data_IF_194134518735
#
_entry.id   IF_194134518735
#
_cell.length_a   1.000
_cell.length_b   1.000
_cell.length_c   1.000
_cell.angle_alpha   90.00
_cell.angle_beta   90.00
_cell.angle_gamma   90.00
#
_symmetry.space_group_name_H-M   'P 1'
#
loop_
_entity.id
_entity.type
_entity.pdbx_description
1 polymer ?
#
# COMPACT_ATOMS: atom_id res chain seq x y z
N UNK A 1 24.21 -13.31 12.94
CA UNK A 1 23.34 -14.10 14.01
C UNK A 1 22.31 -14.47 13.22
N UNK A 2 21.57 -15.93 13.91
CA UNK A 2 20.48 -16.38 13.44
C UNK A 2 19.36 -15.95 14.08
N UNK A 3 18.40 -15.74 13.35
CA UNK A 3 17.30 -15.18 13.61
C UNK A 3 15.69 -16.07 13.13
N UNK A 4 14.72 -15.28 13.38
CA UNK A 4 13.29 -16.26 12.81
C UNK A 4 13.16 -15.31 11.56
N UNK A 5 12.61 -15.94 10.39
CA UNK A 5 12.21 -14.94 9.54
C UNK A 5 11.43 -15.86 9.39
N UNK A 6 9.63 -15.39 8.22
CA UNK A 6 8.75 -16.11 7.61
C UNK A 6 9.25 -16.16 6.29
N UNK A 7 9.00 -17.27 5.31
CA UNK A 7 9.10 -17.20 4.34
C UNK A 7 7.97 -18.19 3.28
N UNK A 8 7.99 -17.51 2.03
CA UNK A 8 6.88 -18.31 1.01
C UNK A 8 8.21 -18.97 0.10
N UNK A 9 7.64 -20.98 0.62
CA UNK A 9 8.44 -21.73 0.27
C UNK A 9 8.24 -22.30 -1.02
N UNK A 10 6.65 -22.31 -1.15
CA UNK A 10 6.00 -22.70 -2.31
C UNK A 10 4.71 -21.71 -2.64
N UNK A 11 4.02 -22.36 -3.54
CA UNK A 11 2.58 -21.86 -4.23
C UNK A 11 1.75 -22.47 -3.01
N UNK A 12 1.29 -21.11 -1.92
CA UNK A 12 0.31 -21.30 -0.89
C UNK A 12 1.03 -21.86 0.03
N UNK A 13 2.32 -21.80 0.23
CA UNK A 13 2.85 -22.16 1.63
C UNK A 13 4.11 -21.32 1.98
N UNK A 14 3.89 -21.01 3.01
CA UNK A 14 4.59 -19.83 3.94
C UNK A 14 5.02 -20.77 5.46
N UNK A 15 6.35 -20.67 5.52
CA UNK A 15 6.63 -21.46 6.66
C UNK A 15 7.69 -20.30 7.57
N UNK A 16 7.99 -20.68 8.93
CA UNK A 16 9.35 -19.87 9.53
C UNK A 16 10.39 -20.64 9.58
N UNK A 17 11.33 -20.27 9.41
CA UNK A 17 12.96 -20.53 9.75
C UNK A 17 13.46 -19.55 9.76
N UNK A 18 14.52 -20.47 9.72
CA UNK A 18 16.06 -19.67 10.99
C UNK A 18 16.66 -19.44 9.43
N UNK A 19 17.59 -18.10 9.46
CA UNK A 19 17.99 -17.01 8.55
C UNK A 19 19.16 -16.30 9.24
N UNK A 20 19.98 -16.58 8.97
CA UNK A 20 21.44 -15.91 9.16
C UNK A 20 21.32 -14.30 8.18
N UNK A 21 21.17 -13.62 9.49
CA UNK A 21 21.41 -11.96 8.93
C UNK A 21 22.73 -11.49 8.02
N UNK A 22 22.63 -11.00 7.07
CA UNK A 22 24.15 -10.62 6.44
C UNK A 22 25.02 -9.63 7.51
N UNK A 23 26.38 -9.14 6.93
CA UNK A 23 26.99 -8.64 7.76
C UNK A 23 26.67 -7.12 7.55
N UNK A 24 26.28 -6.23 8.75
CA UNK A 24 26.11 -5.21 8.52
C UNK A 24 27.08 -3.96 8.25
N UNK A 25 27.08 -3.55 7.13
CA UNK A 25 27.65 -2.71 6.20
C UNK A 25 27.58 -1.42 6.11
N UNK A 26 28.84 -0.34 6.09
CA UNK A 26 28.42 1.49 5.99
C UNK A 26 27.35 1.72 6.30
N UNK A 27 26.60 2.15 5.60
CA UNK A 27 25.27 2.82 5.42
C UNK A 27 24.14 2.44 5.97
N UNK A 28 24.23 0.83 6.38
CA UNK A 28 22.81 0.21 6.80
C UNK A 28 22.66 0.05 8.23
N UNK A 29 21.33 -0.05 8.57
CA UNK A 29 20.99 -0.47 9.97
C UNK A 29 20.70 -1.26 10.35
N UNK A 30 20.72 -2.29 11.44
CA UNK A 30 19.92 -3.37 11.98
C UNK A 30 18.98 -2.82 12.73
N UNK A 31 17.38 -3.46 11.98
CA UNK A 31 16.25 -2.95 12.67
C UNK A 31 15.70 -3.96 13.38
N UNK A 32 15.30 -3.80 14.78
CA UNK A 32 14.84 -4.77 15.63
C UNK A 32 13.46 -4.42 15.49
N UNK A 33 12.83 -5.74 14.54
CA UNK A 33 11.54 -5.30 13.71
C UNK A 33 10.21 -5.41 15.45
N UNK A 34 9.48 -4.04 14.94
CA UNK A 34 8.46 -4.60 16.04
C UNK A 34 6.87 -4.61 15.28
N UNK A 35 6.82 -4.23 14.32
CA UNK A 35 5.68 -4.52 13.31
C UNK A 35 5.94 -4.54 11.54
N UNK A 36 5.52 -5.11 11.07
CA UNK A 36 5.72 -5.40 9.55
C UNK A 36 4.04 -5.84 9.02
N UNK A 37 3.52 -4.75 8.03
CA UNK A 37 2.61 -4.76 7.22
C UNK A 37 2.01 -5.91 6.43
N UNK A 38 1.19 -6.67 6.32
CA UNK A 38 1.03 -7.79 5.02
C UNK A 38 0.43 -6.87 4.09
N UNK A 39 1.03 -7.36 3.08
CA UNK A 39 0.79 -6.56 1.60
C UNK A 39 -0.09 -7.15 0.87
N UNK A 40 -1.13 -6.69 0.27
CA UNK A 40 -1.30 -7.51 -1.03
C UNK A 40 -0.65 -8.30 -2.07
N UNK A 41 0.75 -7.16 -2.26
CA UNK A 41 2.26 -7.59 -2.99
C UNK A 41 2.31 -8.98 -3.02
N UNK A 42 2.50 -9.00 -1.41
CA UNK A 42 3.02 -10.39 -0.96
C UNK A 42 1.90 -11.85 -1.30
N UNK A 43 1.04 -11.26 -1.50
CA UNK A 43 -0.11 -12.08 -1.60
C UNK A 43 -0.28 -12.74 -2.97
N UNK A 44 0.31 -11.61 -3.78
CA UNK A 44 0.45 -12.74 -5.26
C UNK A 44 1.69 -13.29 -5.29
N UNK A 45 2.71 -13.45 -4.48
CA UNK A 45 4.13 -14.43 -4.48
C UNK A 45 3.92 -15.40 -3.75
N UNK A 46 2.37 -15.10 -2.49
CA UNK A 46 2.16 -16.29 -2.23
C UNK A 46 1.22 -17.55 -3.08
N UNK A 47 0.35 -16.59 -3.87
CA UNK A 47 -0.32 -17.07 -5.21
C UNK A 47 0.35 -17.97 -6.33
N UNK A 48 2.11 -17.87 -6.18
CA UNK A 48 2.84 -18.37 -7.29
C UNK A 48 2.87 -17.06 -8.80
N UNK A 49 2.58 -15.87 -8.31
CA UNK A 49 2.57 -15.23 -9.09
C UNK A 49 3.61 -13.98 -9.73
N UNK A 50 4.22 -14.47 -10.76
CA UNK A 50 5.64 -12.73 -10.71
C UNK A 50 5.54 -11.66 -11.01
N UNK A 51 5.55 -10.76 -9.76
CA UNK A 51 5.44 -9.41 -9.86
C UNK A 51 6.85 -8.90 -10.28
N UNK A 52 6.35 -7.40 -10.61
CA UNK A 52 7.71 -6.25 -11.10
C UNK A 52 8.28 -7.22 -12.17
N UNK A 53 9.28 -6.39 -12.59
CA UNK A 53 9.86 -6.45 -13.99
C UNK A 53 11.53 -6.34 -13.50
N UNK A 54 12.09 -7.72 -14.82
CA UNK A 54 13.36 -7.41 -13.94
C UNK A 54 14.50 -6.68 -14.33
N UNK A 55 15.07 -6.41 -12.99
CA UNK A 55 15.97 -5.18 -12.64
C UNK A 55 15.12 -4.43 -11.36
N UNK A 56 14.22 -4.74 -11.41
CA UNK A 56 13.20 -4.16 -9.76
C UNK A 56 13.67 -4.56 -8.69
N UNK A 57 13.11 -3.50 -7.89
CA UNK A 57 13.78 -4.41 -6.13
C UNK A 57 12.59 -5.46 -5.83
N UNK A 58 11.74 -5.24 -6.41
CA UNK A 58 10.61 -6.11 -5.57
C UNK A 58 10.25 -6.79 -7.18
N UNK A 59 11.45 -7.62 -7.62
CA UNK A 59 11.38 -9.15 -8.49
C UNK A 59 11.31 -9.95 -8.04
N UNK A 60 10.35 -11.19 -7.64
CA UNK A 60 9.82 -12.32 -7.24
C UNK A 60 10.11 -13.47 -8.39
N UNK A 61 10.89 -14.36 -8.67
CA UNK A 61 11.23 -15.20 -9.48
C UNK A 61 11.13 -16.32 -8.94
N UNK A 62 11.24 -16.70 -7.98
CA UNK A 62 11.76 -17.69 -6.91
C UNK A 62 11.23 -18.28 -5.88
N UNK A 63 10.92 -19.89 -5.33
CA UNK A 63 10.73 -19.63 -4.19
C UNK A 63 12.46 -20.34 -3.45
N UNK A 64 12.81 -19.99 -2.02
CA UNK A 64 11.83 -19.38 -1.74
C UNK A 64 12.40 -17.99 -1.22
N UNK A 65 11.09 -16.89 -1.05
CA UNK A 65 10.54 -15.36 -1.29
C UNK A 65 10.94 -14.82 0.01
N UNK A 66 11.35 -14.18 0.47
CA UNK A 66 11.75 -12.73 1.71
C UNK A 66 10.46 -12.39 1.40
N UNK A 67 10.00 -11.62 2.77
CA UNK A 67 8.44 -10.94 2.62
C UNK A 67 8.45 -9.47 3.52
N UNK A 68 7.66 -8.63 3.40
CA UNK A 68 7.64 -7.97 4.20
C UNK A 68 8.17 -6.55 4.01
N UNK A 69 8.27 -5.33 3.00
CA UNK A 69 8.07 -4.35 3.18
C UNK A 69 7.81 -2.74 3.72
N UNK A 70 6.65 -3.47 4.85
CA UNK A 70 5.84 -1.84 5.59
C UNK A 70 6.50 -2.12 6.83
N UNK A 71 7.71 -2.46 7.36
CA UNK A 71 8.51 -2.17 8.67
C UNK A 71 8.54 -0.78 9.34
N UNK A 72 8.18 -1.03 10.84
CA UNK A 72 8.87 -0.33 11.89
C UNK A 72 9.35 -1.13 12.83
N UNK A 73 10.63 -0.57 13.42
CA UNK A 73 10.84 -1.47 14.77
C UNK A 73 12.27 -0.25 15.38
N UNK A 74 12.76 -0.48 16.12
CA UNK A 74 13.99 -0.45 16.93
C UNK A 74 15.15 0.20 16.27
N UNK A 75 16.11 0.35 16.16
CA UNK A 75 17.59 0.81 15.56
C UNK A 75 18.32 -0.02 16.50
N UNK A 76 19.09 -1.22 16.53
CA UNK A 76 19.15 -2.06 17.31
C UNK A 76 21.43 -2.29 17.05
N UNK A 77 21.08 -2.07 15.81
CA UNK A 77 22.58 -1.20 15.26
C UNK A 77 22.79 -0.55 14.38
N UNK A 78 23.80 -0.28 14.51
CA UNK A 78 24.48 0.91 13.02
C UNK A 78 26.23 0.68 12.34
N UNK A 79 25.63 0.63 11.10
CA UNK A 79 27.29 0.23 10.17
C UNK A 79 27.61 2.18 10.51
N UNK A 80 29.06 1.49 10.54
CA UNK A 80 29.84 2.76 10.60
C UNK A 80 29.87 4.15 9.74
N UNK A 81 29.27 4.36 8.57
CA UNK A 81 28.88 5.55 7.96
C UNK A 81 27.31 6.05 8.21
N UNK A 82 26.67 5.38 9.05
CA UNK A 82 25.39 5.84 9.58
C UNK A 82 25.43 7.60 10.29
N UNK A 83 24.68 8.61 10.08
CA UNK A 83 25.34 9.49 10.51
C UNK A 83 24.24 10.18 11.41
N UNK A 84 22.78 10.09 10.86
CA UNK A 84 21.82 10.77 11.36
C UNK A 84 20.93 9.58 12.43
N UNK A 85 21.21 8.20 12.84
CA UNK A 85 20.33 7.58 13.31
C UNK A 85 21.22 7.14 14.26
N UNK A 86 20.58 6.94 15.64
CA UNK A 86 20.77 5.83 17.03
C UNK A 86 20.70 4.72 17.59
N UNK A 87 21.11 4.09 18.25
CA UNK A 87 20.85 2.30 18.67
C UNK A 87 19.62 3.35 19.33
N UNK A 88 18.38 2.83 19.55
CA UNK A 88 16.93 2.82 20.05
C UNK A 88 16.28 3.84 19.77
N UNK A 89 16.28 4.52 18.57
CA UNK A 89 15.85 5.53 18.10
C UNK A 89 14.34 4.34 16.89
N UNK A 90 12.91 4.69 17.42
CA UNK A 90 11.78 4.16 16.32
C UNK A 90 12.39 4.60 15.00
N UNK A 91 12.39 3.69 14.12
CA UNK A 91 12.26 4.02 12.56
C UNK A 91 11.31 3.42 12.01
N UNK A 92 10.87 4.00 10.71
CA UNK A 92 10.41 3.46 9.47
C UNK A 92 10.42 3.77 8.07
N UNK A 93 10.23 2.90 7.34
CA UNK A 93 10.11 3.26 6.04
C UNK A 93 9.54 2.76 4.78
N UNK A 94 10.44 2.86 3.61
CA UNK A 94 10.69 2.07 2.73
C UNK A 94 11.67 0.87 2.72
N UNK A 95 11.37 0.03 3.07
CA UNK A 95 12.14 -2.05 3.19
C UNK A 95 12.73 -1.99 1.60
N UNK A 96 13.64 -2.18 1.44
CA UNK A 96 14.37 -3.05 0.11
C UNK A 96 14.29 -3.95 -0.16
N UNK A 97 14.86 -4.93 1.19
CA UNK A 97 15.44 -6.02 1.43
C UNK A 97 13.92 -7.01 1.42
N UNK A 98 12.72 -6.46 1.86
CA UNK A 98 11.61 -7.57 1.59
C UNK A 98 11.41 -8.42 2.59
N UNK A 99 12.55 -8.37 3.60
CA UNK A 99 13.21 -8.99 4.70
C UNK A 99 12.01 -9.23 5.96
N UNK A 100 10.93 -8.10 6.13
CA UNK A 100 10.62 -7.27 6.91
C UNK A 100 9.40 -8.80 8.07
N UNK A 101 9.01 -10.19 7.59
CA UNK A 101 8.28 -10.48 8.21
C UNK A 101 9.71 -11.48 8.99
N UNK A 102 10.42 -10.98 10.18
CA UNK A 102 11.58 -11.55 10.68
C UNK A 102 11.38 -10.69 12.14
N UNK A 103 12.34 -11.39 12.92
CA UNK A 103 12.78 -10.55 14.31
C UNK A 103 13.69 -9.51 14.01
N UNK A 104 14.21 -9.62 12.98
CA UNK A 104 15.76 -8.32 12.40
C UNK A 104 15.19 -8.03 10.86
N UNK A 105 15.63 -6.88 10.52
CA UNK A 105 15.79 -6.46 9.35
C UNK A 105 16.74 -5.53 9.05
N UNK A 106 17.97 -5.77 7.84
CA UNK A 106 18.75 -4.45 7.62
C UNK A 106 17.92 -3.79 6.35
N UNK A 107 18.73 -2.49 6.77
CA UNK A 107 17.91 -1.52 5.35
C UNK A 107 18.78 -0.37 5.32
N UNK A 108 19.02 0.38 4.36
CA UNK A 108 19.93 1.69 4.17
C UNK A 108 19.26 2.79 5.18
N UNK A 109 20.34 3.64 5.12
CA UNK A 109 19.65 4.97 5.83
C UNK A 109 19.12 5.84 5.82
N UNK A 110 18.93 5.90 4.11
CA UNK A 110 17.88 6.70 3.56
C UNK A 110 17.22 6.25 2.91
N UNK A 111 16.97 5.46 3.36
CA UNK A 111 15.03 4.26 3.10
C UNK A 111 14.30 5.06 4.23
N UNK A 112 14.77 5.20 5.23
CA UNK A 112 14.01 5.29 6.60
C UNK A 112 14.08 6.97 7.50
N UNK A 113 12.97 7.13 8.50
CA UNK A 113 13.04 8.19 8.62
C UNK A 113 13.15 8.18 10.46
N UNK A 114 13.27 8.53 10.86
CA UNK A 114 13.03 8.50 12.65
C UNK A 114 11.44 9.03 13.17
N UNK A 115 11.14 8.34 13.69
CA UNK A 115 9.81 8.73 14.65
C UNK A 115 10.35 9.39 16.09
N UNK A 116 10.26 10.74 16.31
CA UNK A 116 9.73 11.46 17.37
C UNK A 116 9.02 11.30 18.06
N UNK A 117 8.17 10.92 17.83
CA UNK A 117 6.37 11.19 18.36
C UNK A 117 5.56 10.86 18.10
N UNK A 118 5.17 9.33 18.94
CA UNK A 118 4.77 8.45 18.71
C UNK A 118 3.67 8.32 20.23
N UNK A 119 2.43 8.09 19.83
CA UNK A 119 1.67 7.47 21.20
C UNK A 119 1.65 6.28 21.61
N UNK A 120 2.54 6.50 23.50
CA UNK A 120 3.22 5.24 23.92
C UNK A 120 2.38 3.53 23.85
N UNK A 121 2.71 2.84 23.44
CA UNK A 121 1.80 1.41 23.42
C UNK A 121 1.11 1.67 21.86
N UNK A 122 1.38 2.21 20.54
CA UNK A 122 0.90 1.96 19.48
C UNK A 122 2.26 2.28 18.27
N UNK A 123 3.61 2.15 18.92
CA UNK A 123 4.25 2.20 17.96
C UNK A 123 4.36 1.47 16.53
N UNK A 124 3.99 0.11 16.79
CA UNK A 124 3.68 -0.80 16.09
C UNK A 124 2.54 -0.02 14.51
N UNK A 125 2.14 0.97 15.29
CA UNK A 125 1.10 1.22 13.93
C UNK A 125 1.77 2.50 13.01
N UNK A 126 3.00 2.37 13.56
CA UNK A 126 3.89 3.62 12.00
C UNK A 126 4.41 2.75 11.23
N UNK A 127 3.71 2.00 10.60
CA UNK A 127 4.52 0.99 9.49
C UNK A 127 4.15 2.38 8.01
N UNK A 128 5.46 3.03 7.77
CA UNK A 128 4.76 4.67 7.05
C UNK A 128 5.15 4.02 5.20
N UNK A 129 5.73 2.65 5.12
CA UNK A 129 5.12 2.53 3.45
C UNK A 129 4.24 3.16 2.60
N UNK A 130 2.98 2.39 3.23
CA UNK A 130 1.66 2.42 2.82
C UNK A 130 1.31 3.93 2.58
N UNK A 131 1.37 4.36 3.70
CA UNK A 131 1.41 5.94 4.04
C UNK A 131 2.09 6.56 2.83
N UNK A 132 3.15 6.85 2.88
CA UNK A 132 3.75 6.91 1.96
C UNK A 132 3.66 7.04 0.63
N UNK A 133 3.40 5.42 -0.11
CA UNK A 133 2.54 5.31 -0.86
C UNK A 133 1.52 6.29 -1.61
N UNK A 134 0.90 6.26 -0.68
CA UNK A 134 -1.08 7.07 -0.62
C UNK A 134 -0.21 8.82 -0.80
N UNK A 135 0.55 9.37 0.32
CA UNK A 135 0.91 10.88 0.09
C UNK A 135 1.79 11.16 -1.49
N UNK A 136 1.96 10.01 -1.98
CA UNK A 136 3.15 10.05 -2.94
C UNK A 136 2.14 10.08 -4.23
N UNK A 137 0.93 9.56 -4.72
CA UNK A 137 -0.03 9.32 -5.19
C UNK A 137 -0.77 10.97 -5.07
N UNK A 138 -1.26 11.47 -3.98
CA UNK A 138 -1.33 12.83 -3.60
C UNK A 138 -0.91 14.28 -4.66
N UNK A 139 0.56 13.93 -4.33
CA UNK A 139 1.55 14.68 -4.47
C UNK A 139 1.68 14.71 -6.02
N UNK A 140 1.59 13.56 -6.93
CA UNK A 140 1.41 13.05 -8.43
C UNK A 140 0.45 13.82 -8.73
N UNK A 141 -0.76 13.94 -8.56
CA UNK A 141 -2.14 14.37 -8.81
C UNK A 141 -2.54 16.21 -9.40
N UNK A 142 -3.17 16.33 -10.09
CA UNK A 142 -3.62 17.93 -10.12
C UNK A 142 -5.14 18.14 -9.86
N UNK A 143 -5.11 18.26 -8.54
CA UNK A 143 -6.11 18.20 -7.83
C UNK A 143 -6.99 19.93 -8.20
N UNK A 144 -7.94 19.99 -8.54
CA UNK A 144 -8.69 21.10 -8.42
C UNK A 144 -9.72 21.39 -7.89
N UNK A 145 -10.49 22.67 -7.46
CA UNK A 145 -11.51 22.78 -6.57
C UNK A 145 -13.12 22.40 -7.66
N UNK A 146 -13.42 21.26 -6.99
CA UNK A 146 -14.83 20.81 -8.05
C UNK A 146 -14.73 19.98 -8.56
N UNK A 147 -13.36 19.27 -8.59
CA UNK A 147 -13.42 18.39 -9.51
C UNK A 147 -14.04 16.60 -8.90
N UNK A 148 -13.82 16.04 -9.87
CA UNK A 148 -14.82 14.68 -9.66
C UNK A 148 -13.89 13.87 -9.21
N UNK A 149 -13.55 12.87 -8.25
CA UNK A 149 -12.47 11.95 -8.16
C UNK A 149 -13.24 10.68 -7.92
N UNK A 150 -12.80 9.36 -8.67
CA UNK A 150 -13.01 7.84 -8.79
C UNK A 150 -11.89 7.47 -8.35
N UNK A 151 -12.30 6.62 -7.30
CA UNK A 151 -11.21 5.68 -7.09
C UNK A 151 -12.03 4.02 -7.32
N UNK A 152 -11.32 3.05 -8.21
CA UNK A 152 -11.73 1.79 -8.43
C UNK A 152 -11.12 1.00 -7.72
N UNK A 153 -11.65 0.10 -6.64
CA UNK A 153 -10.93 -0.63 -5.51
C UNK A 153 -11.26 -0.46 -4.42
N UNK A 154 -11.55 -1.36 -3.53
CA UNK A 154 -12.13 -1.16 -1.68
C UNK A 154 -11.24 -1.80 -0.88
N UNK A 155 -10.11 -1.84 -1.40
CA UNK A 155 -9.18 -1.90 -0.39
C UNK A 155 -8.45 -1.19 0.59
N UNK A 156 -6.94 -1.50 1.27
CA UNK A 156 -6.86 -0.96 2.69
C UNK A 156 -5.78 0.58 1.48
N UNK A 157 -5.45 0.33 0.55
CA UNK A 157 -4.36 1.84 -0.06
C UNK A 157 -6.01 2.51 -0.56
N UNK A 158 -7.38 1.96 -0.70
CA UNK A 158 -8.54 2.68 -1.46
C UNK A 158 -8.57 3.62 0.11
N UNK A 159 -8.59 2.81 1.31
CA UNK A 159 -9.14 3.76 2.36
C UNK A 159 -8.12 5.17 2.62
N UNK A 160 -6.94 4.56 2.61
CA UNK A 160 -6.20 5.82 3.22
C UNK A 160 -6.39 6.96 2.18
N UNK A 161 -6.20 6.75 0.97
CA UNK A 161 -6.88 7.26 -0.13
C UNK A 161 -7.94 8.56 0.21
N UNK A 162 -8.74 7.40 0.09
CA UNK A 162 -10.05 8.62 0.87
C UNK A 162 -10.06 9.50 1.86
N UNK A 163 -9.06 8.71 2.75
CA UNK A 163 -8.91 9.68 4.27
C UNK A 163 -8.10 10.95 3.66
N UNK A 164 -7.69 10.82 2.59
CA UNK A 164 -6.86 11.86 2.49
C UNK A 164 -8.08 13.07 1.28
N UNK A 165 -8.26 12.65 0.37
CA UNK A 165 -9.01 13.26 -0.45
C UNK A 165 -10.09 13.45 0.12
N UNK A 166 -10.91 12.97 1.03
CA UNK A 166 -12.22 13.26 1.73
C UNK A 166 -11.65 15.30 2.33
N UNK A 167 -10.43 15.18 2.38
CA UNK A 167 -10.33 16.76 2.95
C UNK A 167 -9.78 17.82 1.86
N UNK A 168 -9.87 17.50 1.06
CA UNK A 168 -9.97 18.67 -0.29
C UNK A 168 -11.49 18.63 -0.96
N UNK A 169 -11.85 19.92 -1.17
CA UNK A 169 -12.80 20.49 -2.34
C UNK A 169 -13.17 19.96 -3.19
N UNK A 170 -13.41 18.76 -3.35
CA UNK A 170 -14.19 18.12 -3.96
C UNK A 170 -15.38 18.18 -4.32
N UNK A 171 -16.12 18.25 -5.55
CA UNK A 171 -17.35 17.90 -6.05
C UNK A 171 -18.06 16.07 -6.11
N UNK A 172 -16.98 15.12 -6.26
CA UNK A 172 -17.47 14.05 -5.95
C UNK A 172 -16.54 12.72 -5.62
N UNK A 173 -16.38 12.14 -4.35
CA UNK A 173 -15.41 11.23 -4.25
C UNK A 173 -16.09 9.60 -4.15
N UNK A 174 -15.80 9.36 -5.33
CA UNK A 174 -16.64 8.10 -5.81
C UNK A 174 -15.75 7.17 -5.44
N UNK A 175 -16.37 6.03 -5.18
CA UNK A 175 -15.28 4.96 -4.53
C UNK A 175 -16.14 3.28 -5.06
N UNK A 176 -15.80 2.75 -5.74
CA UNK A 176 -16.20 1.35 -6.38
C UNK A 176 -15.29 0.04 -6.15
N UNK A 177 -16.32 -0.75 -5.61
CA UNK A 177 -15.86 -1.83 -4.88
C UNK A 177 -16.94 -2.97 -4.94
N UNK A 178 -16.82 -4.29 -4.27
CA UNK A 178 -17.11 -5.52 -4.37
C UNK A 178 -17.93 -6.14 -2.98
N UNK A 179 -17.36 -5.64 -1.98
CA UNK A 179 -17.77 -5.63 0.02
C UNK A 179 -18.48 -4.82 0.22
N UNK A 180 -19.78 -4.90 0.72
CA UNK A 180 -20.86 -3.57 0.83
C UNK A 180 -20.08 -3.40 2.10
N UNK A 181 -20.12 -4.29 3.78
CA UNK A 181 -19.28 -3.55 4.50
C UNK A 181 -18.52 -3.02 4.48
N UNK A 182 -17.10 -2.79 3.43
CA UNK A 182 -16.03 -2.14 2.96
C UNK A 182 -16.53 -0.70 2.41
N UNK A 183 -17.13 -0.95 1.75
CA UNK A 183 -17.76 0.11 0.72
C UNK A 183 -18.21 0.79 1.93
N UNK A 184 -19.48 0.54 2.93
CA UNK A 184 -19.74 1.24 3.96
C UNK A 184 -18.76 2.18 5.40
N UNK A 185 -17.88 1.07 5.12
CA UNK A 185 -16.64 2.30 6.02
C UNK A 185 -16.07 3.21 5.13
N UNK A 186 -16.06 2.98 4.24
CA UNK A 186 -15.15 3.68 3.09
C UNK A 186 -16.05 4.86 3.10
N UNK A 187 -17.63 4.84 3.13
CA UNK A 187 -18.39 5.95 3.17
C UNK A 187 -18.39 7.06 4.45
N UNK A 188 -18.22 5.84 5.55
CA UNK A 188 -18.00 6.70 7.06
C UNK A 188 -16.43 7.20 7.19
N UNK A 189 -15.62 7.24 6.02
CA UNK A 189 -13.77 7.61 5.75
C UNK A 189 -14.19 8.86 5.00
N UNK A 190 -14.97 8.90 4.11
CA UNK A 190 -15.33 10.51 3.68
C UNK A 190 -15.60 10.31 1.97
N UNK A 191 -16.23 9.30 1.74
CA UNK A 191 -16.46 8.93 0.20
C UNK A 191 -18.18 9.51 0.17
N UNK A 192 -18.10 10.25 -0.97
CA UNK A 192 -19.65 11.15 -1.18
C UNK A 192 -20.42 9.67 -1.91
N UNK A 193 -19.86 8.91 -2.94
CA UNK A 193 -20.59 7.77 -3.58
C UNK A 193 -19.88 6.61 -3.34
N UNK A 194 -20.26 5.65 -3.14
CA UNK A 194 -20.08 4.07 -2.81
C UNK A 194 -20.61 3.52 -3.76
N UNK A 195 -20.24 2.23 -4.69
CA UNK A 195 -20.80 1.55 -5.68
C UNK A 195 -20.34 0.14 -5.66
N UNK A 196 -21.53 -0.34 -5.35
CA UNK A 196 -21.31 -2.18 -5.52
C UNK A 196 -21.54 -2.83 -6.89
N UNK A 197 -19.97 -2.75 -7.20
CA UNK A 197 -19.82 -2.90 -9.09
C UNK A 197 -20.50 -4.31 -9.21
N UNK A 198 -20.98 -5.14 -8.52
CA UNK A 198 -21.54 -6.62 -8.18
C UNK A 198 -22.97 -6.45 -8.08
N UNK A 199 -23.70 -5.62 -8.05
CA UNK A 199 -24.93 -5.22 -7.89
C UNK A 199 -25.14 -4.44 -8.96
N UNK A 200 -24.57 -2.93 -9.22
CA UNK A 200 -24.72 -2.03 -9.90
C UNK A 200 -24.34 -1.77 -11.09
N UNK A 201 -24.50 -1.13 -12.54
CA UNK A 201 -23.73 -0.72 -13.26
C UNK A 201 -22.72 0.39 -12.60
N UNK A 202 -21.65 0.46 -12.20
CA UNK A 202 -20.23 1.09 -11.99
C UNK A 202 -20.66 2.19 -12.96
N UNK A 203 -20.38 2.27 -14.35
CA UNK A 203 -20.19 3.21 -15.22
C UNK A 203 -21.65 4.42 -15.46
N UNK A 204 -22.62 3.82 -15.58
CA UNK A 204 -23.85 4.75 -15.28
C UNK A 204 -24.21 5.34 -14.70
N UNK A 205 -23.85 5.02 -13.36
CA UNK A 205 -23.90 5.48 -11.64
C UNK A 205 -22.96 6.52 -11.33
N UNK A 206 -21.77 6.29 -12.46
CA UNK A 206 -20.90 7.53 -12.26
C UNK A 206 -20.96 8.58 -13.30
N UNK A 207 -21.91 8.18 -14.73
CA UNK A 207 -21.96 8.73 -15.54
C UNK A 207 -23.12 9.97 -15.15
N UNK A 208 -24.28 9.36 -14.32
CA UNK A 208 -25.40 10.34 -13.64
C UNK A 208 -24.84 10.91 -12.85
N UNK A 209 -23.87 10.79 -11.63
CA UNK A 209 -23.79 11.44 -10.33
C UNK A 209 -22.23 12.76 -11.09
N UNK A 210 -22.20 12.56 -12.51
CA UNK A 210 -21.30 13.33 -13.25
C UNK A 210 -21.89 14.64 -14.11
N UNK A 211 -23.19 14.08 -13.83
CA UNK A 211 -24.05 14.87 -15.30
C UNK A 211 -23.29 14.40 -16.46
N UNK A 212 -23.09 13.20 -17.19
CA UNK A 212 -22.35 12.78 -17.94
C UNK A 212 -21.01 12.77 -18.28
N UNK A 213 -20.23 13.93 -17.38
CA UNK A 213 -18.94 14.02 -17.61
C UNK A 213 -18.17 13.29 -17.54
N UNK A 214 -18.37 12.51 -16.88
CA UNK A 214 -17.18 11.68 -16.36
C UNK A 214 -16.42 11.77 -15.37
N UNK A 215 -15.20 11.88 -14.43
CA UNK A 215 -14.66 12.26 -13.71
C UNK A 215 -13.40 12.68 -14.01
N UNK A 216 -12.59 13.67 -13.03
CA UNK A 216 -11.52 14.43 -13.63
C UNK A 216 -10.47 13.70 -13.19
N UNK A 217 -10.09 12.38 -12.32
CA UNK A 217 -9.41 11.37 -11.90
C UNK A 217 -10.02 10.66 -11.46
N UNK A 218 -9.34 9.50 -11.56
CA UNK A 218 -9.81 7.96 -11.70
C UNK A 218 -8.47 7.07 -11.27
N UNK A 219 -8.58 6.65 -10.40
CA UNK A 219 -7.25 6.23 -9.54
C UNK A 219 -7.87 4.49 -9.63
N UNK A 220 -6.71 3.33 -10.10
CA UNK A 220 -7.21 2.06 -10.53
C UNK A 220 -6.43 1.30 -9.11
N UNK A 221 -7.32 0.40 -8.11
CA UNK A 221 -6.36 0.26 -6.94
C UNK A 221 -6.84 -1.59 -6.75
N UNK A 222 -7.29 -1.67 -7.98
CA UNK A 222 -7.83 -3.33 -7.93
C UNK A 222 -6.83 -4.12 -8.29
N UNK A 223 -6.14 -3.61 -9.29
CA UNK A 223 -5.23 -4.24 -10.11
C UNK A 223 -5.75 -5.14 -10.77
N UNK A 224 -6.52 -5.68 -11.76
CA UNK A 224 -7.53 -6.55 -12.48
C UNK A 224 -7.56 -5.52 -13.63
N UNK A 225 -7.92 -6.43 -14.66
CA UNK A 225 -8.06 -5.93 -15.79
C UNK A 225 -9.31 -5.14 -16.24
N UNK A 226 -10.94 -5.74 -15.39
CA UNK A 226 -11.82 -4.79 -15.67
C UNK A 226 -12.04 -3.45 -14.78
N UNK A 227 -11.30 -3.99 -13.80
CA UNK A 227 -10.65 -2.24 -12.71
C UNK A 227 -10.31 -1.43 -13.76
N UNK A 228 -9.17 -1.92 -14.40
CA UNK A 228 -8.67 -1.16 -15.80
C UNK A 228 -9.22 -0.49 -16.58
N UNK A 229 -10.05 -1.41 -16.62
CA UNK A 229 -11.15 -1.12 -17.99
C UNK A 229 -12.39 -0.26 -17.84
N UNK A 230 -12.81 0.08 -16.28
CA UNK A 230 -13.48 0.61 -15.89
C UNK A 230 -12.89 1.92 -15.77
N UNK A 231 -11.95 2.15 -14.58
CA UNK A 231 -11.25 2.97 -14.57
C UNK A 231 -10.97 4.23 -15.70
N UNK A 232 -10.22 3.74 -16.52
CA UNK A 232 -10.37 3.99 -18.08
C UNK A 232 -11.34 4.79 -18.96
N UNK A 233 -12.83 4.05 -18.92
CA UNK A 233 -14.04 4.45 -19.27
C UNK A 233 -14.72 5.71 -18.73
N UNK A 234 -14.71 5.83 -16.98
CA UNK A 234 -15.01 7.02 -16.45
C UNK A 234 -15.05 8.12 -16.86
N UNK A 235 -13.33 7.92 -16.80
CA UNK A 235 -12.56 9.48 -17.21
C UNK A 235 -12.72 10.06 -18.33
N UNK A 236 -13.64 11.66 -17.87
CA UNK A 236 -13.93 12.92 -18.96
C UNK A 236 -13.05 12.72 -19.89
N UNK A 237 -13.83 13.20 -21.22
CA UNK A 237 -13.58 13.04 -22.64
C UNK A 237 -13.13 14.38 -23.03
N UNK A 238 -11.99 14.90 -23.68
CA UNK A 238 -11.39 15.93 -24.68
C UNK A 238 -11.38 16.87 -23.43
N UNK A 239 -11.26 16.87 -22.63
CA UNK A 239 -10.43 17.43 -21.21
C UNK A 239 -9.18 16.52 -20.76
N UNK A 240 -7.51 16.97 -20.47
CA UNK A 240 -7.37 16.16 -19.58
C UNK A 240 -7.63 15.40 -18.02
N UNK A 241 -8.34 14.69 -18.27
CA UNK A 241 -8.67 13.65 -16.72
C UNK A 241 -7.09 13.14 -16.78
N UNK A 242 -7.02 12.87 -15.42
CA UNK A 242 -5.70 11.41 -14.81
C UNK A 242 -6.28 9.96 -14.41
N UNK A 243 -5.63 9.45 -15.14
CA UNK A 243 -5.82 7.75 -15.08
C UNK A 243 -4.50 7.30 -14.32
N UNK A 244 -4.68 7.09 -12.90
CA UNK A 244 -3.70 6.78 -11.72
C UNK A 244 -3.48 5.03 -11.77
N UNK A 245 -2.45 4.47 -12.14
CA UNK A 245 -1.99 3.09 -11.73
C UNK A 245 -1.87 3.04 -10.40
N UNK A 246 -2.42 2.65 -9.77
CA UNK A 246 -1.92 2.82 -8.05
C UNK A 246 -1.71 1.23 -7.99
N UNK A 247 -2.16 0.26 -8.44
CA UNK A 247 -2.01 -1.32 -8.58
C UNK A 247 -0.68 -1.11 -8.84
N UNK A 248 -0.35 -2.57 -8.32
CA UNK A 248 0.62 -3.68 -8.34
C UNK A 248 0.04 -4.42 -9.91
N UNK A 249 0.36 -4.95 -10.86
CA UNK A 249 -0.04 -5.43 -11.58
C UNK A 249 0.86 -7.00 -12.11
N UNK A 250 0.23 -7.90 -12.37
CA UNK A 250 1.05 -9.11 -12.40
C UNK A 250 1.09 -9.03 -13.96
N UNK A 251 2.30 -9.74 -14.55
CA UNK A 251 2.25 -9.46 -15.92
C UNK A 251 2.01 -10.05 -16.79
N UNK A 252 0.90 -11.12 -16.41
CA UNK A 252 -0.19 -11.80 -16.90
C UNK A 252 -1.13 -10.88 -17.08
N UNK A 253 -1.20 -9.30 -16.80
CA UNK A 253 -2.94 -8.46 -16.69
C UNK A 253 -2.60 -7.97 -18.39
N UNK A 254 -3.31 -7.98 -19.50
CA UNK A 254 -3.27 -7.46 -20.48
C UNK A 254 -3.52 -6.07 -20.24
N UNK A 255 -2.75 -5.12 -20.88
CA UNK A 255 -3.24 -3.67 -21.17
C UNK A 255 -3.83 -3.22 -22.37
N UNK A 256 -5.76 -3.58 -22.08
CA UNK A 256 -6.57 -3.54 -23.09
C UNK A 256 -7.49 -2.21 -22.97
N UNK A 257 -6.82 -1.30 -22.65
CA UNK A 257 -7.03 -0.05 -22.70
C UNK A 257 -7.16 1.14 -23.91
N UNK A 258 -6.30 0.37 -24.76
CA UNK A 258 -6.39 1.21 -25.85
C UNK A 258 -7.15 2.33 -26.85
N UNK A 259 -8.46 1.95 -27.10
CA UNK A 259 -9.06 2.55 -27.33
C UNK A 259 -9.96 3.67 -26.12
N UNK A 260 -9.51 3.60 -25.16
CA UNK A 260 -10.19 4.55 -24.10
C UNK A 260 -9.10 5.64 -24.00
N UNK A 261 -7.43 5.51 -24.36
CA UNK A 261 -6.81 6.58 -24.23
C UNK A 261 -6.86 7.05 -25.45
N UNK A 262 -7.32 6.28 -26.91
CA UNK A 262 -7.49 7.14 -27.91
C UNK A 262 -8.37 8.21 -27.94
N UNK A 263 -10.28 7.93 -27.58
CA UNK A 263 -10.92 8.33 -27.45
C UNK A 263 -11.17 9.54 -26.23
N UNK A 264 -10.43 9.34 -25.18
CA UNK A 264 -10.75 10.12 -23.74
C UNK A 264 -9.33 11.21 -23.88
N UNK A 265 -8.23 10.25 -24.24
CA UNK A 265 -6.86 11.19 -23.42
C UNK A 265 -6.43 11.41 -22.48
N UNK A 266 -6.59 10.48 -21.36
CA UNK A 266 -6.10 10.66 -20.14
C UNK A 266 -4.85 10.95 -20.05
N UNK A 267 -4.19 11.27 -18.84
CA UNK A 267 -2.53 11.66 -18.52
C UNK A 267 -2.58 10.35 -17.75
N UNK A 268 -1.90 9.37 -18.26
CA UNK A 268 -1.51 8.07 -17.08
C UNK A 268 -0.60 8.96 -15.79
N UNK A 269 -0.82 8.13 -14.88
CA UNK A 269 -0.14 9.28 -13.99
C UNK A 269 0.26 7.34 -13.13
N UNK A 270 1.68 7.13 -13.51
CA UNK A 270 2.29 5.73 -12.53
C UNK A 270 2.29 6.48 -11.07
N UNK A 271 1.66 5.50 -10.24
CA UNK A 271 1.53 6.00 -9.25
C UNK A 271 2.28 5.21 -8.07
N UNK A 272 3.74 4.53 -8.13
CA UNK A 272 3.81 3.54 -7.27
C UNK A 272 4.97 4.53 -6.53
N UNK A 273 5.31 3.38 -5.25
CA UNK A 273 6.09 3.92 -4.10
C UNK A 273 7.45 5.11 -4.67
N UNK A 274 7.96 3.60 -5.56
CA UNK A 274 9.31 3.89 -6.09
C UNK A 274 9.46 4.91 -7.21
N UNK A 275 8.28 5.28 -7.54
CA UNK A 275 7.72 6.30 -8.70
C UNK A 275 8.14 7.66 -7.89
N UNK A 276 8.68 8.13 -6.34
CA UNK A 276 8.37 9.23 -6.15
C UNK A 276 9.54 10.04 -6.10
N UNK A 277 9.47 11.06 -6.05
CA UNK A 277 10.48 11.68 -6.95
C UNK A 277 11.45 12.59 -5.49
N UNK A 278 10.76 12.35 -4.27
CA UNK A 278 11.52 12.81 -2.88
C UNK A 278 10.91 12.04 -1.28
N UNK A 279 11.18 10.62 -1.39
CA UNK A 279 10.72 9.53 -0.64
C UNK A 279 10.71 10.41 0.86
N UNK A 280 12.07 10.59 1.39
CA UNK A 280 12.25 11.27 2.46
C UNK A 280 10.86 12.09 2.86
N UNK A 281 10.38 12.95 1.73
CA UNK A 281 9.49 13.90 2.08
C UNK A 281 8.32 13.58 2.14
N UNK A 282 8.29 12.58 1.31
CA UNK A 282 6.51 11.59 1.01
C UNK A 282 6.79 11.17 2.41
N UNK A 283 7.52 10.25 3.03
CA UNK A 283 7.59 9.92 4.66
C UNK A 283 6.94 10.67 5.46
N UNK A 284 7.97 11.81 5.17
CA UNK A 284 7.61 12.97 6.42
C UNK A 284 6.14 13.22 6.25
N UNK A 285 5.71 13.11 5.44
CA UNK A 285 4.46 14.24 4.95
C UNK A 285 3.11 12.79 6.02
N UNK A 286 3.79 11.78 5.54
CA UNK A 286 2.92 10.23 5.45
C UNK A 286 2.63 9.97 7.09
N UNK A 287 3.86 10.69 8.16
CA UNK A 287 4.40 10.20 9.62
C UNK A 287 3.40 11.84 10.14
N UNK A 288 3.51 12.94 9.01
CA UNK A 288 2.57 14.06 9.58
C UNK A 288 1.18 13.94 9.76
N UNK A 289 0.89 12.99 8.48
CA UNK A 289 -0.82 12.60 8.62
C UNK A 289 -1.38 11.72 9.62
N UNK A 290 -0.33 10.65 9.97
CA UNK A 290 -0.44 9.52 11.21
C UNK A 290 -0.81 10.71 12.08
N UNK A 291 0.41 11.24 12.72
CA UNK A 291 0.73 11.84 14.12
C UNK A 291 -0.53 12.94 14.33
N UNK A 292 -1.94 13.68 12.65
CA UNK A 292 -2.45 14.38 12.71
C UNK A 292 -3.70 14.24 12.87
N UNK A 293 -3.76 12.95 12.98
CA UNK A 293 -5.15 11.30 13.05
C UNK A 293 -5.80 11.81 11.98
N UNK A 294 -4.88 11.75 10.64
CA UNK A 294 -5.77 11.85 9.10
C UNK A 294 -6.63 10.38 8.58
N UNK A 295 -5.81 9.00 9.57
CA UNK A 295 -6.02 7.43 9.45
C UNK A 295 -6.60 7.10 10.77
N UNK A 296 -8.20 6.79 10.47
CA UNK A 296 -8.29 6.21 11.96
C UNK A 296 -7.66 4.90 11.99
N UNK A 297 -6.30 4.64 12.15
CA UNK A 297 -5.08 3.71 12.44
C UNK A 297 -6.16 2.55 13.40
N UNK A 298 -6.74 2.72 14.62
CA UNK A 298 -7.40 1.31 15.14
C UNK A 298 -8.37 0.66 13.83
N UNK A 299 -9.44 1.41 13.30
CA UNK A 299 -10.10 0.53 12.35
C UNK A 299 -9.29 0.49 10.60
N UNK A 300 -8.48 1.04 10.70
CA UNK A 300 -7.40 0.01 9.35
C UNK A 300 -6.91 -0.88 9.46
N UNK A 301 -5.76 -1.14 11.00
CA UNK A 301 -4.76 -1.76 11.21
C UNK A 301 -5.41 -2.73 11.60
N UNK A 302 -6.77 -3.90 11.23
CA UNK A 302 -7.73 -4.61 12.21
C UNK A 302 -7.14 -5.87 12.80
N UNK A 303 -5.90 -6.60 12.31
CA UNK A 303 -5.78 -7.70 12.92
C UNK A 303 -4.08 -7.46 13.25
N UNK A 304 -3.66 -8.62 13.96
CA UNK A 304 -2.25 -8.81 14.58
C UNK A 304 -2.17 -10.10 14.20
N UNK A 305 -0.84 -10.62 13.79
CA UNK A 305 -0.34 -12.03 14.05
C UNK A 305 0.83 -12.34 14.12
N UNK A 306 1.32 -13.02 15.36
CA UNK A 306 2.84 -13.47 14.97
C UNK A 306 3.47 -14.90 14.17
N UNK A 307 4.65 -15.48 14.69
CA UNK A 307 5.24 -16.84 13.85
C UNK A 307 3.75 -17.59 13.96
N UNK A 308 3.56 -17.95 14.89
CA UNK A 308 2.31 -18.57 15.26
C UNK A 308 0.95 -19.17 14.52
N UNK A 309 0.91 -17.74 13.91
CA UNK A 309 -0.14 -17.05 13.13
C UNK A 309 0.15 -17.04 11.75
N UNK A 310 0.84 -17.30 11.12
CA UNK A 310 1.52 -16.59 9.85
C UNK A 310 0.63 -17.00 8.59
N UNK A 311 0.85 -18.44 8.86
CA UNK A 311 -0.18 -18.76 7.66
C UNK A 311 -1.68 -18.46 7.84
N UNK A 312 -2.31 -18.24 9.26
CA UNK A 312 -3.33 -18.02 9.28
C UNK A 312 -3.66 -16.85 8.79
N UNK A 313 -2.86 -15.55 8.94
CA UNK A 313 -2.37 -14.32 8.34
C UNK A 313 -3.02 -14.53 7.00
N UNK A 314 -2.37 -15.30 5.99
CA UNK A 314 -2.30 -15.23 4.91
C UNK A 314 -3.33 -15.70 4.11
N UNK A 315 -4.02 -16.67 5.00
CA UNK A 315 -5.16 -17.40 5.02
C UNK A 315 -6.54 -16.23 4.83
N UNK A 316 -6.22 -15.56 5.83
CA UNK A 316 -7.56 -14.68 6.04
C UNK A 316 -7.46 -13.41 4.97
N UNK A 317 -6.09 -12.52 5.01
CA UNK A 317 -5.87 -11.89 3.95
C UNK A 317 -6.31 -12.28 2.29
N UNK A 318 -5.80 -13.83 2.07
CA UNK A 318 -6.33 -14.37 0.53
C UNK A 318 -8.04 -14.26 0.45
N UNK A 319 -8.72 -14.81 1.74
CA UNK A 319 -10.19 -14.89 1.81
C UNK A 319 -10.69 -13.78 1.92
N UNK A 320 -10.31 -12.60 1.93
CA UNK A 320 -11.08 -11.18 2.04
C UNK A 320 -11.75 -11.37 3.40
N UNK A 321 -12.03 -12.29 4.13
CA UNK A 321 -12.77 -12.15 5.36
C UNK A 321 -13.77 -10.98 6.07
N UNK A 322 -15.00 -11.04 6.26
CA UNK A 322 -15.79 -9.79 6.75
C UNK A 322 -14.32 -9.60 8.28
N UNK A 323 -14.27 -8.13 8.25
CA UNK A 323 -13.77 -7.16 9.59
C UNK A 323 -11.88 -7.32 9.03
N UNK A 324 -11.59 -8.04 7.69
CA UNK A 324 -10.23 -8.22 7.53
C UNK A 324 -9.73 -6.55 6.02
N UNK A 325 -9.03 -5.84 6.87
CA UNK A 325 -8.83 -4.47 6.36
C UNK A 325 -7.36 -5.03 6.26
N UNK A 326 -6.21 -4.67 7.22
CA UNK A 326 -4.69 -4.91 6.92
C UNK A 326 -4.39 -5.36 8.04
N UNK A 327 -3.51 -6.98 8.00
CA UNK A 327 -2.93 -7.61 9.21
C UNK A 327 -1.72 -6.83 9.14
N UNK A 328 -0.89 -6.85 10.77
CA UNK A 328 0.37 -6.61 11.31
C UNK A 328 1.08 -8.13 11.61
N UNK A 329 2.10 -8.46 11.08
CA UNK A 329 2.90 -9.21 11.50
C UNK A 329 3.61 -8.53 12.39
N UNK A 330 3.66 -9.13 14.03
CA UNK A 330 4.88 -8.63 15.24
C UNK A 330 5.23 -9.68 15.68
N UNK A 331 6.64 -9.66 15.39
CA UNK A 331 7.61 -10.87 16.19
C UNK A 331 7.44 -10.91 17.63
N UNK A 332 7.18 -11.96 17.92
CA UNK A 332 7.29 -11.98 19.77
C UNK A 332 9.08 -12.54 20.01
N UNK A 333 9.42 -11.78 20.69
CA UNK A 333 10.49 -11.82 21.20
C UNK A 333 10.28 -12.71 22.80
N UNK A 334 11.41 -13.83 23.03
CA UNK A 334 11.13 -14.45 24.01
C UNK A 334 11.99 -13.75 25.29
#
# INVERSE_FOLDING_TARGET
MIIKSAKVTGKEKIEVVETELPILKDNNILIKVLACGICSTEMAVFKGQTIGVEGCSFHYKSYPANLGHEVVGYVEDLGPKVLNLRKGDLVSGLTYSGCGLAEFVIEPEDMLIKIDQVTKGKEHQYILEPFMATTNIIHQLKISFGDSVAIVGDGFMSMLLVCMLSRYPLKNLIVVGHHDWRLDLIKRLGASVTINSLKENAREIITEVTDGSGVDISVEYAGSRDALILSASICKAKVRSQLVLGSSYSNETPFVIANYLQNRAPILVPAYPHTSKNKKKDMERALWAIQNSIFPLEKLLSHKFNFSDIELAFSKNLKREKGFIKGLFIPKYQ
#
